data_IF_603512702483
#
_entry.id   IF_603512702483
#
_cell.length_a   1.000
_cell.length_b   1.000
_cell.length_c   1.000
_cell.angle_alpha   90.00
_cell.angle_beta   90.00
_cell.angle_gamma   90.00
#
_symmetry.space_group_name_H-M   'P 1'
#
loop_
_entity.id
_entity.type
_entity.pdbx_description
1 polymer ?
#
# COMPACT_ATOMS: atom_id res chain seq x y z
N UNK A 1 21.62 -15.69 0.62
CA UNK A 1 20.45 -15.76 0.70
C UNK A 1 20.18 -17.38 -0.37
N UNK A 2 20.64 -18.10 -0.14
CA UNK A 2 20.29 -19.56 -1.58
C UNK A 2 18.81 -19.73 -1.42
N UNK A 3 17.79 -19.41 -1.01
CA UNK A 3 16.52 -19.38 -1.27
C UNK A 3 16.21 -18.29 -2.25
N UNK A 4 16.66 -17.10 -2.74
CA UNK A 4 17.02 -16.32 -3.28
C UNK A 4 17.34 -16.74 -4.74
N UNK A 5 18.23 -17.16 -5.02
CA UNK A 5 18.68 -18.02 -5.58
C UNK A 5 18.44 -18.85 -6.63
N UNK A 6 17.76 -19.91 -5.38
CA UNK A 6 16.75 -20.90 -6.04
C UNK A 6 14.99 -20.42 -6.74
N UNK A 7 14.41 -19.26 -6.55
CA UNK A 7 13.71 -18.91 -6.55
C UNK A 7 14.24 -18.14 -7.99
N UNK A 8 14.93 -17.40 -8.23
CA UNK A 8 15.66 -16.54 -9.24
C UNK A 8 15.34 -17.39 -10.44
N UNK A 9 16.62 -18.80 -10.45
CA UNK A 9 16.87 -19.46 -11.70
C UNK A 9 15.45 -20.50 -12.17
N UNK A 10 13.99 -20.16 -10.82
CA UNK A 10 13.02 -21.04 -11.48
C UNK A 10 12.13 -19.68 -12.16
N UNK A 11 12.82 -18.56 -12.97
CA UNK A 11 12.21 -17.74 -13.87
C UNK A 11 10.80 -17.28 -13.62
N UNK A 12 9.84 -17.21 -12.46
CA UNK A 12 8.80 -17.14 -12.12
C UNK A 12 8.53 -15.90 -11.79
N UNK A 13 9.35 -15.04 -13.03
CA UNK A 13 8.65 -13.97 -12.19
C UNK A 13 7.50 -13.43 -13.49
N UNK A 14 6.33 -12.69 -13.16
CA UNK A 14 5.26 -12.33 -13.55
C UNK A 14 5.38 -11.05 -13.55
N UNK A 15 4.66 -10.14 -14.27
CA UNK A 15 4.09 -9.00 -13.92
C UNK A 15 2.79 -8.99 -13.34
N UNK A 16 2.93 -9.11 -12.10
CA UNK A 16 1.51 -8.61 -11.60
C UNK A 16 1.13 -6.70 -11.08
N UNK A 17 0.32 -6.86 -11.82
CA UNK A 17 -0.73 -5.44 -12.54
C UNK A 17 -1.57 -5.53 -10.95
N UNK A 18 -2.24 -6.31 -10.42
CA UNK A 18 -3.19 -5.91 -9.81
C UNK A 18 -3.44 -7.98 -9.09
N UNK A 19 -4.35 -7.84 -8.10
CA UNK A 19 -4.59 -9.06 -7.60
C UNK A 19 -4.97 -9.22 -6.06
N UNK A 20 -5.07 -10.59 -5.41
CA UNK A 20 -5.33 -10.35 -3.86
C UNK A 20 -3.40 -10.73 -3.27
N UNK A 21 -3.18 -10.23 -2.39
CA UNK A 21 -2.03 -10.60 -1.60
C UNK A 21 -2.60 -10.90 -0.15
N UNK A 22 -1.79 -12.16 0.21
CA UNK A 22 -2.30 -12.45 1.73
C UNK A 22 -1.06 -12.08 2.23
N UNK A 23 -0.96 -11.48 3.86
CA UNK A 23 0.30 -10.97 4.03
C UNK A 23 0.32 -11.68 5.71
N UNK A 24 1.32 -11.54 6.38
CA UNK A 24 0.99 -12.00 8.11
C UNK A 24 2.07 -10.78 8.36
N UNK A 25 1.20 -9.87 9.25
CA UNK A 25 1.71 -8.72 9.91
C UNK A 25 1.85 -8.73 11.43
N UNK A 26 3.07 -8.40 11.81
CA UNK A 26 3.54 -9.30 13.21
C UNK A 26 2.71 -8.75 14.44
N UNK A 27 1.77 -7.23 14.42
CA UNK A 27 1.17 -7.00 14.84
C UNK A 27 -0.51 -6.82 15.08
N UNK A 28 -0.61 -7.36 13.59
CA UNK A 28 -2.53 -7.42 13.65
C UNK A 28 -2.99 -8.60 12.53
N UNK A 29 -1.50 -9.65 12.35
CA UNK A 29 -2.16 -11.02 12.28
C UNK A 29 -2.48 -10.92 10.77
N UNK A 30 -3.46 -11.50 10.12
CA UNK A 30 -3.32 -12.22 8.78
C UNK A 30 -4.07 -11.01 8.28
N UNK A 31 -3.64 -10.25 6.87
CA UNK A 31 -4.43 -9.13 5.92
C UNK A 31 -4.58 -9.96 4.46
N UNK A 32 -5.97 -9.47 4.06
CA UNK A 32 -5.74 -9.73 2.88
C UNK A 32 -6.43 -8.89 1.82
N UNK A 33 -5.39 -8.35 1.19
CA UNK A 33 -4.93 -6.98 0.54
C UNK A 33 -5.07 -7.10 -0.95
N UNK A 34 -6.30 -6.20 -1.51
CA UNK A 34 -6.18 -6.07 -3.47
C UNK A 34 -4.93 -5.29 -3.01
N UNK A 35 -4.19 -5.93 -4.21
CA UNK A 35 -2.23 -4.83 -4.76
C UNK A 35 -3.30 -4.55 -6.47
N UNK A 36 -2.83 -2.99 -6.38
CA UNK A 36 -2.73 -3.15 -7.95
C UNK A 36 -1.45 -2.31 -8.35
N UNK A 37 -0.60 -2.36 -9.40
CA UNK A 37 0.88 -1.53 -9.81
C UNK A 37 0.08 -0.55 -10.93
N UNK A 38 0.81 0.41 -10.65
CA UNK A 38 0.01 1.82 -11.82
C UNK A 38 1.66 2.66 -12.36
N UNK A 39 1.85 1.98 -13.16
CA UNK A 39 2.91 3.05 -14.08
C UNK A 39 2.55 4.51 -14.48
N UNK A 40 3.68 5.50 -14.12
CA UNK A 40 3.45 6.99 -13.94
C UNK A 40 3.90 6.88 -15.88
N UNK A 41 3.03 7.42 -16.52
CA UNK A 41 2.77 7.69 -18.02
C UNK A 41 4.09 8.87 -18.57
N UNK A 42 4.37 9.59 -17.40
CA UNK A 42 5.69 10.70 -17.34
C UNK A 42 6.94 10.35 -17.18
N UNK A 43 7.15 9.46 -16.33
CA UNK A 43 8.27 8.86 -15.33
C UNK A 43 8.15 7.13 -15.54
N UNK A 44 8.72 6.45 -16.43
CA UNK A 44 8.56 5.18 -17.13
C UNK A 44 9.58 4.19 -15.77
N UNK A 45 10.31 4.84 -15.49
CA UNK A 45 11.14 4.16 -14.32
C UNK A 45 10.60 4.05 -12.88
N UNK A 46 9.09 4.70 -12.84
CA UNK A 46 8.46 5.16 -11.29
C UNK A 46 6.66 3.78 -11.40
N UNK A 47 6.59 3.57 -10.44
CA UNK A 47 5.24 2.73 -10.44
C UNK A 47 4.25 2.99 -9.04
N UNK A 48 3.43 3.07 -9.02
CA UNK A 48 2.56 3.40 -7.95
C UNK A 48 1.81 2.37 -7.25
N UNK A 49 2.52 1.72 -6.04
CA UNK A 49 2.13 0.08 -5.43
C UNK A 49 0.78 0.86 -4.21
N UNK A 50 -0.23 0.07 -4.93
CA UNK A 50 -1.81 1.12 -3.92
C UNK A 50 -1.98 -0.54 -3.22
N UNK A 51 -2.30 -0.83 -2.16
CA UNK A 51 -2.93 -1.90 -1.24
C UNK A 51 -4.00 -1.41 -0.71
N UNK A 52 -5.10 -2.24 -1.04
CA UNK A 52 -6.36 -1.86 -0.41
C UNK A 52 -6.83 -3.07 0.61
N UNK A 53 -7.40 -3.10 1.46
CA UNK A 53 -8.72 -4.14 2.13
C UNK A 53 -9.86 -3.92 1.94
N UNK A 54 -10.56 -4.88 1.18
CA UNK A 54 -12.45 -4.89 1.24
C UNK A 54 -13.51 -4.57 2.50
N UNK A 55 -13.83 -3.33 2.19
CA UNK A 55 -14.22 -2.52 3.11
C UNK A 55 -15.66 -3.52 3.71
N UNK A 56 -15.36 -2.97 5.69
CA UNK A 56 -16.11 -3.87 6.06
C UNK A 56 -15.47 -5.43 6.46
N UNK A 57 -14.28 -5.82 6.21
CA UNK A 57 -13.78 -6.68 6.40
C UNK A 57 -12.54 -6.96 7.94
N UNK A 58 -12.26 -7.58 7.70
CA UNK A 58 -11.31 -7.50 9.34
C UNK A 58 -9.85 -6.88 9.01
N UNK A 59 -9.41 -7.20 7.56
CA UNK A 59 -8.41 -6.46 6.76
C UNK A 59 -8.23 -5.41 6.94
N UNK A 60 -9.48 -5.03 6.49
CA UNK A 60 -9.81 -3.45 6.60
C UNK A 60 -10.17 -2.38 7.78
N UNK A 61 -10.18 -3.09 9.19
CA UNK A 61 -10.29 -2.51 10.41
C UNK A 61 -8.75 -2.89 10.48
N UNK A 62 -7.92 -3.88 10.54
CA UNK A 62 -6.75 -3.74 10.74
C UNK A 62 -5.77 -2.64 10.17
N UNK A 63 -5.87 -2.80 9.13
CA UNK A 63 -5.39 -1.51 8.68
C UNK A 63 -6.13 0.13 8.79
N UNK A 64 -7.03 0.12 9.37
CA UNK A 64 -7.35 1.32 9.98
C UNK A 64 -6.88 1.48 11.41
N UNK A 65 -6.50 0.48 11.88
CA UNK A 65 -5.59 0.24 13.57
C UNK A 65 -4.35 0.72 13.35
N UNK A 66 -3.86 -0.08 12.14
CA UNK A 66 -2.22 0.38 12.04
C UNK A 66 -2.20 2.11 11.26
N UNK A 67 -2.82 2.27 10.45
CA UNK A 67 -3.22 3.81 10.18
C UNK A 67 -2.93 4.86 11.32
N UNK A 68 -3.59 4.48 12.60
CA UNK A 68 -4.00 5.46 13.37
C UNK A 68 -2.91 5.12 14.67
N UNK A 69 -1.49 4.46 14.55
CA UNK A 69 -0.34 4.52 15.00
C UNK A 69 0.26 5.17 14.78
N UNK A 70 0.42 5.48 13.17
CA UNK A 70 1.46 6.14 12.32
C UNK A 70 0.62 7.71 11.79
N UNK A 71 -0.57 8.37 12.71
CA UNK A 71 -1.51 9.08 12.12
C UNK A 71 -0.29 10.27 12.73
N UNK A 72 -0.09 11.31 12.11
CA UNK A 72 0.59 12.34 12.68
C UNK A 72 -0.64 13.10 13.75
N UNK A 73 -0.17 13.03 14.67
CA UNK A 73 -1.22 13.94 15.77
C UNK A 73 -1.33 15.55 15.30
N UNK A 74 -2.71 15.54 14.99
CA UNK A 74 -2.83 16.86 14.43
C UNK A 74 -2.44 17.93 15.22
N UNK A 75 -1.20 18.29 15.02
CA UNK A 75 -0.90 19.59 15.56
C UNK A 75 -0.64 20.65 14.08
N UNK A 76 -1.98 21.10 13.60
CA UNK A 76 -1.69 21.88 12.27
C UNK A 76 -2.90 22.17 12.06
N UNK A 77 -4.29 22.58 12.30
CA UNK A 77 -5.10 23.01 11.84
C UNK A 77 -4.52 23.88 10.20
N UNK A 78 -5.02 23.51 9.10
CA UNK A 78 -4.67 24.11 8.42
C UNK A 78 -5.37 25.56 8.42
N UNK A 79 -4.21 26.81 7.86
CA UNK A 79 -4.66 28.05 7.99
C UNK A 79 -5.95 28.13 6.58
N UNK A 80 -7.32 28.90 7.13
CA UNK A 80 -8.01 29.10 5.95
C UNK A 80 -7.51 29.76 4.70
N UNK A 81 -7.06 29.19 3.73
CA UNK A 81 -6.74 29.94 2.62
C UNK A 81 -7.48 30.69 2.32
N UNK A 82 -7.05 32.23 2.64
CA UNK A 82 -8.04 33.47 2.64
C UNK A 82 -7.71 33.40 0.55
N UNK A 83 -8.62 33.21 0.15
CA UNK A 83 -9.06 33.41 -1.23
C UNK A 83 -9.17 34.87 -1.30
N UNK A 84 -8.47 35.56 -0.99
CA UNK A 84 -8.35 36.93 -2.07
C UNK A 84 -7.15 37.22 -3.21
N UNK A 85 -7.43 37.55 -4.26
CA UNK A 85 -6.82 38.41 -5.48
C UNK A 85 -5.38 36.81 -6.21
N UNK A 86 -5.79 36.62 -7.10
CA UNK A 86 -6.44 37.63 -8.66
C UNK A 86 -7.27 37.18 -9.64
#
# INVERSE_FOLDING_TARGET
MPEFSTWWDSHRVQQCAHGDQRLHHPVVGDLTLHHESLALPADPDQEICLYSAEPGTASAEALRLLASWTAPTETGRPLPTDARQL
#
